data_IF_276732530665
#
_entry.id   IF_276732530665
#
_cell.length_a   1.000
_cell.length_b   1.000
_cell.length_c   1.000
_cell.angle_alpha   90.00
_cell.angle_beta   90.00
_cell.angle_gamma   90.00
#
_symmetry.space_group_name_H-M   'P 1'
#
loop_
_entity.id
_entity.type
_entity.pdbx_description
1 polymer ?
#
# COMPACT_ATOMS: atom_id res chain seq x y z
N UNK A 1 47.78 30.94 40.79
CA UNK A 1 46.52 31.54 40.31
C UNK A 1 46.35 31.41 38.73
N UNK A 2 47.57 31.23 38.24
CA UNK A 2 47.40 31.13 36.21
C UNK A 2 46.68 29.83 36.04
N UNK A 3 46.85 28.55 36.97
CA UNK A 3 46.25 27.03 36.82
C UNK A 3 44.78 27.04 36.57
N UNK A 4 43.89 28.08 37.18
CA UNK A 4 42.53 27.80 37.17
C UNK A 4 41.93 28.10 35.79
N UNK A 5 42.55 28.87 35.28
CA UNK A 5 41.96 30.13 34.53
C UNK A 5 41.84 29.06 33.22
N UNK A 6 42.61 28.11 32.76
CA UNK A 6 43.00 27.40 31.47
C UNK A 6 41.86 26.15 31.30
N UNK A 7 42.11 25.79 32.59
CA UNK A 7 40.74 25.00 33.01
C UNK A 7 39.15 25.38 32.96
N UNK A 8 39.03 26.68 33.40
CA UNK A 8 37.63 27.00 33.34
C UNK A 8 37.50 27.37 31.53
N UNK A 9 38.66 27.60 30.76
CA UNK A 9 38.23 27.78 29.49
C UNK A 9 38.16 26.64 28.68
N UNK A 10 38.73 25.57 29.16
CA UNK A 10 38.46 24.51 28.76
C UNK A 10 36.97 23.31 28.88
N UNK A 11 36.63 23.74 30.32
CA UNK A 11 35.42 23.48 30.39
C UNK A 11 34.06 23.83 29.69
N UNK A 12 34.72 25.52 29.20
CA UNK A 12 33.80 26.14 28.65
C UNK A 12 33.37 25.71 27.01
N UNK A 13 34.55 25.36 26.43
CA UNK A 13 34.63 24.86 24.76
C UNK A 13 34.17 23.84 24.83
N UNK A 14 34.29 22.98 26.32
CA UNK A 14 33.29 21.39 26.20
C UNK A 14 31.67 21.63 26.04
N UNK A 15 31.68 22.48 26.92
CA UNK A 15 30.22 22.39 27.35
C UNK A 15 29.17 23.36 25.69
N UNK A 16 29.92 24.29 25.14
CA UNK A 16 29.53 24.53 24.08
C UNK A 16 29.40 23.81 22.71
N UNK A 17 30.45 22.83 22.78
CA UNK A 17 30.58 22.00 21.94
C UNK A 17 29.55 20.45 22.08
N UNK A 18 29.02 20.66 23.39
CA UNK A 18 28.24 19.78 23.82
C UNK A 18 26.54 20.09 23.20
N UNK A 19 26.73 21.46 23.54
CA UNK A 19 24.96 21.87 23.27
C UNK A 19 24.86 22.03 21.78
N UNK A 20 25.78 22.45 21.17
CA UNK A 20 25.60 22.61 19.53
C UNK A 20 25.25 21.28 19.21
N UNK A 21 26.09 19.88 19.43
CA UNK A 21 25.57 18.63 18.81
C UNK A 21 24.21 18.02 19.11
N UNK A 22 23.39 18.54 20.26
CA UNK A 22 22.25 18.27 20.72
C UNK A 22 21.08 18.89 19.63
N UNK A 23 21.80 20.23 19.49
CA UNK A 23 20.74 21.23 18.71
C UNK A 23 20.67 20.42 16.80
N UNK A 24 21.68 20.00 16.65
CA UNK A 24 21.43 19.37 15.40
C UNK A 24 20.96 17.69 15.10
N UNK A 25 21.22 17.00 16.54
CA UNK A 25 20.14 15.79 16.32
C UNK A 25 18.56 15.84 16.68
N UNK A 26 18.45 17.24 17.15
CA UNK A 26 16.80 17.62 17.27
C UNK A 26 16.15 18.22 16.14
N UNK A 27 16.80 19.08 15.22
CA UNK A 27 16.94 19.32 13.80
C UNK A 27 16.41 17.99 12.62
N UNK A 28 17.35 17.14 12.88
CA UNK A 28 16.93 15.86 12.15
C UNK A 28 15.55 14.82 12.55
N UNK A 29 15.56 14.44 13.63
CA UNK A 29 14.42 14.00 14.22
C UNK A 29 13.28 14.64 13.84
N UNK A 30 13.08 15.62 13.97
CA UNK A 30 11.79 16.47 13.71
C UNK A 30 10.99 16.66 12.10
N UNK A 31 12.20 16.98 11.30
CA UNK A 31 12.50 16.73 10.03
C UNK A 31 11.82 15.01 9.30
N UNK A 32 12.42 14.26 10.11
CA UNK A 32 11.78 12.80 9.64
C UNK A 32 10.48 12.83 9.97
N UNK A 33 10.02 13.42 11.22
CA UNK A 33 8.46 13.36 11.92
C UNK A 33 7.80 14.03 10.44
N UNK A 34 8.16 14.97 10.66
CA UNK A 34 7.25 15.87 9.46
C UNK A 34 7.58 15.11 7.85
N UNK A 35 7.95 14.46 7.52
CA UNK A 35 7.80 13.77 6.11
C UNK A 35 7.23 13.02 6.04
N UNK A 36 7.19 11.98 7.28
CA UNK A 36 6.37 10.60 7.95
C UNK A 36 4.82 11.36 7.78
N UNK A 37 4.76 12.17 8.46
CA UNK A 37 3.48 12.83 8.53
C UNK A 37 2.81 13.23 7.35
N UNK A 38 3.30 13.68 6.06
CA UNK A 38 3.12 14.17 4.96
C UNK A 38 2.28 13.19 4.37
N UNK A 39 2.57 11.71 4.42
CA UNK A 39 2.45 10.65 3.91
C UNK A 39 0.97 10.65 4.07
N UNK A 40 0.17 11.04 3.02
CA UNK A 40 -0.93 11.19 2.54
C UNK A 40 -2.35 11.15 3.70
N UNK A 41 -2.62 12.53 3.44
CA UNK A 41 -4.41 13.34 3.96
C UNK A 41 -5.04 13.22 2.74
N UNK A 42 -5.36 12.30 1.87
CA UNK A 42 -6.15 12.25 0.99
C UNK A 42 -6.25 10.55 1.64
N UNK A 43 -7.88 10.57 1.49
CA UNK A 43 -8.02 9.27 1.51
C UNK A 43 -8.06 8.02 0.28
N UNK A 44 -6.90 6.78 1.19
CA UNK A 44 -6.74 6.30 -0.22
C UNK A 44 -8.07 6.02 -1.09
N UNK A 45 -8.15 6.07 -2.44
CA UNK A 45 -8.82 5.61 -3.16
C UNK A 45 -8.76 4.43 -3.60
N UNK A 46 -9.70 3.27 -3.77
CA UNK A 46 -10.01 2.41 -4.77
C UNK A 46 -11.04 1.95 -5.65
N UNK A 47 -10.42 1.13 -6.91
CA UNK A 47 -11.19 0.56 -7.97
C UNK A 47 -11.51 -0.90 -7.31
N UNK A 48 -12.76 -1.16 -8.14
CA UNK A 48 -13.04 -2.51 -8.03
C UNK A 48 -13.77 -3.07 -8.67
N UNK A 49 -13.14 -4.58 -8.76
CA UNK A 49 -13.98 -5.33 -9.43
C UNK A 49 -14.59 -6.87 -8.98
N UNK A 50 -15.18 -7.69 -10.02
CA UNK A 50 -15.75 -8.62 -9.78
C UNK A 50 -15.47 -9.82 -10.54
N UNK A 51 -15.38 -10.55 -10.62
CA UNK A 51 -14.95 -11.57 -11.77
C UNK A 51 -16.59 -12.81 -11.74
N UNK A 52 -16.87 -13.06 -12.11
CA UNK A 52 -18.34 -14.00 -12.61
C UNK A 52 -18.15 -15.39 -12.85
N UNK A 53 -18.62 -16.59 -12.66
CA UNK A 53 -18.59 -17.46 -13.13
C UNK A 53 -20.02 -17.93 -14.12
N UNK A 54 -19.86 -17.82 -15.39
CA UNK A 54 -21.15 -17.92 -16.31
C UNK A 54 -20.82 -18.83 -16.89
N UNK A 55 -21.88 -19.52 -17.07
CA UNK A 55 -21.90 -20.70 -18.49
C UNK A 55 -22.68 -20.40 -19.30
N UNK A 56 -22.57 -19.93 -20.63
CA UNK A 56 -22.98 -19.42 -21.49
C UNK A 56 -23.43 -20.90 -22.58
N UNK A 57 -24.79 -20.95 -22.27
CA UNK A 57 -25.20 -21.78 -23.03
C UNK A 57 -24.87 -23.34 -23.46
N UNK A 58 -24.37 -23.92 -24.64
CA UNK A 58 -23.44 -25.00 -24.97
C UNK A 58 -22.44 -25.21 -24.78
N UNK A 59 -21.56 -23.83 -24.36
CA UNK A 59 -20.01 -23.44 -24.11
C UNK A 59 -19.39 -23.21 -22.98
N UNK A 60 -19.08 -24.31 -22.19
CA UNK A 60 -18.28 -24.58 -21.09
C UNK A 60 -18.37 -23.18 -20.10
N UNK A 61 -17.80 -23.25 -18.70
CA UNK A 61 -17.43 -22.51 -17.93
C UNK A 61 -16.70 -21.20 -18.37
N UNK A 62 -17.43 -20.03 -18.58
CA UNK A 62 -16.09 -18.30 -18.27
C UNK A 62 -16.49 -17.19 -17.57
N UNK A 63 -15.22 -17.26 -17.21
CA UNK A 63 -15.12 -15.99 -16.43
C UNK A 63 -15.37 -14.31 -16.91
N UNK A 64 -16.58 -14.15 -16.30
CA UNK A 64 -16.57 -12.17 -16.56
C UNK A 64 -16.35 -11.37 -15.71
N UNK A 65 -15.19 -10.81 -16.22
CA UNK A 65 -14.74 -9.61 -15.40
C UNK A 65 -15.88 -8.38 -15.63
N UNK A 66 -15.65 -7.53 -14.15
CA UNK A 66 -17.02 -6.23 -14.30
C UNK A 66 -16.17 -5.59 -13.73
N UNK A 67 -15.44 -4.52 -14.41
CA UNK A 67 -15.54 -2.82 -13.71
C UNK A 67 -15.11 -1.93 -14.36
N UNK A 68 -16.07 -0.92 -13.47
CA UNK A 68 -16.16 0.55 -13.51
C UNK A 68 -16.96 0.54 -14.62
N UNK A 69 -16.61 0.76 -15.57
CA UNK A 69 -17.65 1.22 -16.99
C UNK A 69 -17.96 -0.20 -17.82
N UNK A 70 -16.99 -1.11 -18.02
CA UNK A 70 -17.47 -2.05 -18.69
C UNK A 70 -17.43 -3.69 -18.28
N UNK A 71 -18.31 -4.84 -18.94
CA UNK A 71 -17.79 -6.21 -18.80
C UNK A 71 -16.93 -6.38 -19.93
N UNK A 72 -15.85 -7.36 -19.70
CA UNK A 72 -14.86 -7.88 -20.38
C UNK A 72 -15.27 -9.48 -19.71
N UNK A 73 -15.35 -9.97 -20.93
CA UNK A 73 -15.34 -11.39 -21.07
C UNK A 73 -14.20 -12.03 -21.66
N UNK A 74 -13.76 -12.75 -20.40
CA UNK A 74 -12.55 -13.39 -20.50
C UNK A 74 -12.83 -14.87 -20.97
N UNK A 75 -11.88 -15.69 -21.64
CA UNK A 75 -11.65 -16.87 -22.27
C UNK A 75 -12.12 -17.71 -20.85
N UNK A 76 -12.33 -19.00 -22.01
CA UNK A 76 -12.70 -20.47 -20.88
C UNK A 76 -11.77 -20.47 -19.53
N UNK A 77 -13.00 -20.23 -18.52
CA UNK A 77 -11.79 -20.86 -17.25
C UNK A 77 -12.66 -21.54 -16.75
N UNK A 78 -12.42 -22.85 -15.99
CA UNK A 78 -13.02 -23.50 -15.18
C UNK A 78 -13.56 -23.21 -14.09
N UNK A 79 -12.40 -22.36 -13.14
CA UNK A 79 -12.58 -22.27 -11.94
C UNK A 79 -12.82 -20.59 -11.67
N UNK A 80 -12.41 -19.80 -12.24
CA UNK A 80 -12.16 -18.45 -12.43
C UNK A 80 -11.05 -17.97 -11.43
N UNK A 81 -10.13 -18.86 -10.86
CA UNK A 81 -8.13 -18.87 -10.90
C UNK A 81 -7.71 -18.32 -11.55
N UNK A 82 -7.55 -18.46 -12.78
CA UNK A 82 -6.36 -18.10 -13.88
C UNK A 82 -7.05 -16.99 -13.98
N UNK A 83 -7.83 -16.08 -14.32
CA UNK A 83 -8.49 -14.85 -14.21
C UNK A 83 -8.45 -14.16 -12.94
N UNK A 84 -8.48 -14.67 -11.89
CA UNK A 84 -7.89 -13.84 -10.49
C UNK A 84 -6.82 -13.71 -10.38
N UNK A 85 -5.65 -14.63 -10.99
CA UNK A 85 -4.61 -15.10 -10.73
C UNK A 85 -3.86 -13.80 -12.05
N UNK A 86 -4.14 -13.89 -13.46
CA UNK A 86 -4.25 -12.78 -14.14
C UNK A 86 -4.55 -11.36 -13.54
N UNK A 87 -5.24 -10.89 -12.30
CA UNK A 87 -5.65 -9.94 -12.16
C UNK A 87 -4.82 -9.31 -10.76
N UNK A 88 -4.15 -10.15 -10.13
CA UNK A 88 -3.62 -9.94 -9.23
C UNK A 88 -2.05 -9.77 -9.83
N UNK A 89 -1.89 -10.42 -11.10
CA UNK A 89 -0.35 -9.87 -11.43
C UNK A 89 -0.31 -8.62 -11.94
N UNK A 90 -2.01 -8.11 -12.29
CA UNK A 90 -1.77 -6.42 -13.09
C UNK A 90 -2.47 -5.63 -11.57
N UNK A 91 -2.24 -5.99 -10.51
CA UNK A 91 -2.05 -5.52 -8.60
C UNK A 91 -3.56 -5.28 -8.41
N UNK A 92 -4.48 -6.58 -9.26
CA UNK A 92 -5.79 -6.48 -8.35
C UNK A 92 -5.47 -7.37 -6.87
N UNK A 93 -6.20 -7.06 -5.53
CA UNK A 93 -6.32 -8.06 -4.25
C UNK A 93 -6.74 -8.14 -4.07
N UNK A 94 -7.37 -10.00 -4.37
CA UNK A 94 -8.86 -10.55 -3.99
C UNK A 94 -8.89 -10.67 -2.34
N UNK A 95 -10.46 -9.56 -1.90
CA UNK A 95 -11.11 -9.27 -1.20
C UNK A 95 -11.85 -10.37 -0.49
N UNK A 96 -12.47 -11.09 -1.46
CA UNK A 96 -13.70 -12.31 -0.89
C UNK A 96 -13.67 -12.61 -1.86
N UNK A 97 -14.56 -13.97 -1.64
CA UNK A 97 -15.35 -15.32 -2.64
C UNK A 97 -16.43 -15.73 -2.09
N UNK A 98 -17.23 -15.25 -2.68
CA UNK A 98 -19.01 -15.74 -2.49
C UNK A 98 -19.30 -17.11 -3.29
N UNK A 99 -19.80 -18.14 -2.80
CA UNK A 99 -20.34 -19.18 -3.23
C UNK A 99 -21.24 -19.04 -3.92
N UNK A 100 -21.68 -19.19 -4.50
CA UNK A 100 -23.20 -18.97 -5.42
C UNK A 100 -23.46 -20.60 -5.86
N UNK A 101 -25.25 -21.16 -5.90
CA UNK A 101 -25.89 -22.51 -6.46
C UNK A 101 -25.26 -23.03 -6.92
N UNK A 102 -24.68 -24.25 -7.60
CA UNK A 102 -24.82 -24.77 -8.76
C UNK A 102 -22.83 -24.72 -8.89
N UNK A 103 -22.12 -24.81 -8.31
CA UNK A 103 -20.50 -24.62 -8.33
C UNK A 103 -20.26 -23.27 -8.78
N UNK A 104 -20.62 -22.24 -8.88
CA UNK A 104 -20.39 -21.19 -9.49
C UNK A 104 -20.10 -20.16 -7.95
N UNK A 105 -19.42 -19.19 -8.67
CA UNK A 105 -18.37 -18.41 -7.47
C UNK A 105 -18.38 -17.02 -7.79
N UNK A 106 -18.29 -16.30 -7.11
CA UNK A 106 -18.12 -14.60 -7.64
C UNK A 106 -16.94 -14.26 -6.69
N UNK A 107 -15.85 -13.42 -6.97
CA UNK A 107 -14.83 -13.51 -6.59
C UNK A 107 -14.35 -11.59 -6.80
N UNK A 108 -14.40 -10.89 -5.26
CA UNK A 108 -14.51 -9.39 -5.24
C UNK A 108 -13.17 -8.99 -5.40
N UNK A 109 -12.41 -8.34 -6.22
CA UNK A 109 -10.95 -7.39 -5.86
C UNK A 109 -10.94 -6.07 -5.95
N UNK A 110 -10.05 -5.37 -5.53
CA UNK A 110 -9.85 -4.09 -5.39
C UNK A 110 -8.57 -4.02 -5.59
N UNK A 111 -7.84 -2.66 -6.27
CA UNK A 111 -6.79 -2.01 -6.15
C UNK A 111 -6.74 -0.68 -5.96
N UNK A 112 -5.85 0.38 -5.55
CA UNK A 112 -5.40 1.37 -5.67
C UNK A 112 -5.41 1.98 -6.56
N UNK A 113 -6.56 3.41 -6.73
CA UNK A 113 -5.98 3.95 -7.57
C UNK A 113 -4.78 4.90 -7.39
N UNK A 114 -4.02 5.01 -8.42
CA UNK A 114 -2.79 5.54 -8.78
C UNK A 114 -3.57 6.81 -9.16
#
# INVERSE_FOLDING_TARGET
MLRNRKYAILILIVSVLALTSITEFGRHAWQSIEAQTRVSTMPQRWEYCTVNMITPGSGGWKAQVSHGAGIENTESDITGLSTVNRLGMSGWELVSVVHQTGNSAEYFLKRPLR
#
